data_IF_770992994848
#
_entry.id   IF_770992994848
#
_cell.length_a   1.000
_cell.length_b   1.000
_cell.length_c   1.000
_cell.angle_alpha   90.00
_cell.angle_beta   90.00
_cell.angle_gamma   90.00
#
_symmetry.space_group_name_H-M   'P 1'
#
loop_
_entity.id
_entity.type
_entity.pdbx_description
1 polymer ?
#
# COMPACT_ATOMS: atom_id res chain seq x y z
N UNK A 1 6.05 -10.69 30.34
CA UNK A 1 6.57 -10.31 29.02
C UNK A 1 6.44 -8.50 28.85
N UNK A 2 7.03 -7.98 27.98
CA UNK A 2 6.22 -6.49 27.93
C UNK A 2 5.48 -6.46 26.67
N UNK A 3 4.38 -5.96 26.54
CA UNK A 3 3.44 -5.64 25.66
C UNK A 3 3.81 -5.53 24.25
N UNK A 4 3.53 -5.89 23.00
CA UNK A 4 3.63 -5.70 21.57
C UNK A 4 3.11 -4.73 20.64
N UNK A 5 3.55 -4.17 20.02
CA UNK A 5 2.63 -3.78 18.85
C UNK A 5 2.78 -4.76 17.80
N UNK A 6 1.47 -5.41 17.18
CA UNK A 6 1.26 -6.55 16.47
C UNK A 6 0.76 -5.90 15.00
N UNK A 7 2.05 -5.08 13.85
CA UNK A 7 1.72 -4.68 12.89
C UNK A 7 1.54 -5.45 11.84
N UNK A 8 -0.09 -5.68 11.66
CA UNK A 8 -0.52 -6.55 10.62
C UNK A 8 -1.27 -5.98 8.82
N UNK A 9 -0.63 -6.45 8.25
CA UNK A 9 -0.95 -6.42 6.64
C UNK A 9 -2.41 -7.18 6.21
N UNK A 10 -3.16 -6.04 5.99
CA UNK A 10 -4.56 -6.72 5.50
C UNK A 10 -4.82 -6.82 4.14
N UNK A 11 -4.13 -7.10 3.57
CA UNK A 11 -4.38 -7.14 2.22
C UNK A 11 -4.79 -6.09 1.21
N UNK A 12 -4.96 -6.09 -0.19
CA UNK A 12 -5.27 -5.20 -1.05
C UNK A 12 -6.55 -4.71 -1.12
N UNK A 13 -7.40 -5.19 0.25
CA UNK A 13 -8.72 -4.70 -0.01
C UNK A 13 -9.59 -5.92 0.61
N UNK A 14 -9.77 -6.81 -0.43
CA UNK A 14 -10.78 -8.15 0.03
C UNK A 14 -10.06 -8.82 1.40
N UNK A 15 -10.82 -9.35 1.83
CA UNK A 15 -10.98 -10.12 3.33
C UNK A 15 -10.31 -11.62 3.11
N UNK A 16 -10.70 -11.93 1.70
CA UNK A 16 -10.09 -13.42 1.36
C UNK A 16 -8.67 -13.23 1.34
N UNK A 17 -7.96 -11.81 0.92
CA UNK A 17 -6.26 -11.91 0.78
C UNK A 17 -5.57 -11.17 2.02
N UNK A 18 -6.45 -11.40 3.38
CA UNK A 18 -5.65 -11.28 4.61
C UNK A 18 -5.04 -13.02 5.21
N UNK A 19 -4.07 -12.83 5.50
CA UNK A 19 -3.19 -14.15 6.05
C UNK A 19 -3.86 -14.71 7.79
N UNK A 20 -4.64 -15.64 7.69
CA UNK A 20 -5.04 -15.91 8.87
C UNK A 20 -4.55 -15.87 10.07
N UNK A 21 -2.82 -15.81 10.11
CA UNK A 21 -2.42 -15.56 11.48
C UNK A 21 -2.96 -14.21 11.50
N UNK A 22 -2.86 -12.79 10.84
CA UNK A 22 -3.19 -11.83 10.63
C UNK A 22 -5.03 -11.55 11.58
N UNK A 23 -5.76 -12.11 10.72
CA UNK A 23 -6.80 -12.30 11.07
C UNK A 23 -7.56 -12.89 12.24
N UNK A 24 -6.54 -13.63 12.53
CA UNK A 24 -6.76 -14.21 14.44
C UNK A 24 -6.17 -12.85 15.36
N UNK A 25 -5.04 -12.30 14.99
CA UNK A 25 -4.44 -11.40 15.72
C UNK A 25 -5.13 -9.85 15.97
N UNK A 26 -6.10 -9.80 14.93
CA UNK A 26 -7.13 -8.97 14.67
C UNK A 26 -8.33 -9.25 15.57
N UNK A 27 -9.12 -10.62 15.92
CA UNK A 27 -10.12 -10.78 16.84
C UNK A 27 -10.22 -10.91 18.05
N UNK A 28 -8.74 -11.41 18.04
CA UNK A 28 -8.30 -11.46 19.34
C UNK A 28 -7.55 -10.05 20.25
N UNK A 29 -7.52 -9.13 19.46
CA UNK A 29 -7.29 -7.38 20.06
C UNK A 29 -7.82 -6.70 20.79
N UNK A 30 -7.31 -6.48 22.22
CA UNK A 30 -8.63 -5.90 22.96
C UNK A 30 -8.29 -4.26 22.41
N UNK A 31 -7.18 -3.96 21.70
CA UNK A 31 -6.96 -1.95 21.39
C UNK A 31 -6.16 -2.89 19.46
N UNK A 32 -7.19 -1.66 18.94
CA UNK A 32 -7.00 -2.15 17.44
C UNK A 32 -6.42 -0.33 17.13
N UNK A 33 -6.07 -0.15 16.17
CA UNK A 33 -5.38 0.88 15.20
C UNK A 33 -5.62 -0.28 13.83
N UNK A 34 -6.34 1.26 13.39
CA UNK A 34 -6.43 1.20 12.24
C UNK A 34 -7.13 2.10 11.28
N UNK A 35 -6.64 1.96 9.66
CA UNK A 35 -7.43 3.48 8.79
C UNK A 35 -9.35 3.34 9.36
N UNK A 36 -10.28 4.22 8.95
CA UNK A 36 -11.85 3.99 9.42
C UNK A 36 -12.22 2.92 8.64
N UNK A 37 -11.84 2.42 7.62
CA UNK A 37 -12.49 0.98 6.51
C UNK A 37 -12.31 -0.19 6.94
N UNK A 38 -11.11 -0.23 7.27
CA UNK A 38 -10.26 -1.28 7.82
C UNK A 38 -11.07 -1.73 9.05
N UNK A 39 -11.30 -0.17 10.07
CA UNK A 39 -11.93 -0.56 11.48
C UNK A 39 -13.24 -0.64 11.41
N UNK A 40 -14.31 -0.62 10.42
CA UNK A 40 -15.48 -0.78 10.12
C UNK A 40 -15.39 -2.63 9.62
N UNK A 41 -14.84 -2.78 8.83
CA UNK A 41 -14.58 -3.90 8.55
C UNK A 41 -14.20 -5.54 9.00
N UNK A 42 -13.09 -5.20 9.98
CA UNK A 42 -12.67 -5.85 10.47
C UNK A 42 -12.58 -6.08 12.84
N UNK A 43 -13.32 -4.73 12.88
CA UNK A 43 -13.23 -4.84 14.68
C UNK A 43 -14.55 -5.22 14.77
N UNK A 44 -14.18 -6.07 15.84
CA UNK A 44 -15.74 -6.54 16.92
C UNK A 44 -16.20 -6.10 18.25
N UNK A 45 -16.69 -5.85 18.65
CA UNK A 45 -17.79 -6.08 20.16
C UNK A 45 -16.58 -5.67 21.04
N UNK A 46 -16.54 -4.71 21.89
CA UNK A 46 -15.82 -4.72 22.89
C UNK A 46 -14.39 -4.48 22.90
N UNK A 47 -14.06 -4.69 21.66
CA UNK A 47 -12.41 -3.88 20.71
C UNK A 47 -12.16 -2.38 21.28
N UNK A 48 -11.28 -1.82 22.02
CA UNK A 48 -11.37 -0.14 21.62
C UNK A 48 -10.48 0.56 21.12
N UNK A 49 -10.77 0.93 19.26
CA UNK A 49 -10.81 0.81 18.76
C UNK A 49 -10.17 2.81 17.91
N UNK A 50 -8.78 2.86 17.53
CA UNK A 50 -8.19 4.28 17.05
C UNK A 50 -8.43 4.14 15.58
N UNK A 51 -8.46 5.40 15.35
CA UNK A 51 -8.47 5.41 13.73
C UNK A 51 -7.34 5.94 13.17
N UNK A 52 -6.39 5.33 12.31
CA UNK A 52 -5.79 6.31 11.51
C UNK A 52 -5.59 7.96 11.35
N UNK A 53 -5.50 8.82 11.25
CA UNK A 53 -5.97 10.06 10.57
C UNK A 53 -4.55 10.60 10.43
N UNK A 54 -4.69 12.36 9.99
CA UNK A 54 -3.29 12.81 9.69
C UNK A 54 -2.70 13.39 10.95
N UNK A 55 -3.52 13.07 12.17
CA UNK A 55 -2.65 13.29 13.55
C UNK A 55 -2.02 11.91 13.91
N UNK A 56 -0.95 11.13 13.32
CA UNK A 56 0.11 10.60 13.36
C UNK A 56 0.45 10.38 15.36
N UNK A 57 0.77 11.79 15.57
CA UNK A 57 1.21 11.92 16.85
C UNK A 57 -0.09 10.97 18.15
N UNK A 58 -1.52 11.20 18.00
CA UNK A 58 -2.47 11.09 18.85
C UNK A 58 -2.61 9.47 18.07
N UNK A 59 -2.12 8.87 17.38
CA UNK A 59 -2.39 7.55 17.59
C UNK A 59 -1.20 6.92 17.94
N UNK A 60 -0.02 7.67 17.77
CA UNK A 60 1.26 6.91 18.73
C UNK A 60 0.97 6.94 20.49
N UNK A 61 0.06 8.22 20.98
CA UNK A 61 0.13 8.43 22.06
C UNK A 61 -0.79 7.15 22.34
N UNK A 62 -2.21 6.99 21.47
CA UNK A 62 -3.04 5.71 22.31
C UNK A 62 -2.07 4.59 22.30
N UNK A 63 -1.23 4.55 21.25
CA UNK A 63 -0.65 3.23 21.75
C UNK A 63 0.16 2.76 22.62
N UNK A 64 1.39 3.84 22.84
CA UNK A 64 1.81 3.84 24.58
C UNK A 64 0.48 3.83 25.72
N UNK A 65 -0.32 4.58 25.63
CA UNK A 65 -0.83 4.28 26.58
C UNK A 65 -1.94 3.10 26.72
N UNK A 66 -2.05 2.40 25.47
CA UNK A 66 -2.75 0.91 25.97
C UNK A 66 -2.07 -0.06 25.64
N UNK A 67 -0.31 -0.12 25.85
CA UNK A 67 0.83 -0.82 26.08
C UNK A 67 0.90 -1.22 27.41
N UNK A 68 0.54 -0.29 28.02
CA UNK A 68 0.52 -0.55 29.58
C UNK A 68 -0.36 -1.59 29.92
N UNK A 69 -1.23 -2.04 29.36
CA UNK A 69 -2.59 -3.20 29.58
C UNK A 69 -2.04 -4.08 28.61
N UNK A 70 -2.13 -4.15 27.52
CA UNK A 70 -2.34 -5.22 26.71
C UNK A 70 -1.57 -4.92 25.30
N UNK A 71 -1.37 -5.94 24.13
CA UNK A 71 -0.74 -5.76 23.34
C UNK A 71 -1.86 -5.01 22.42
N UNK A 72 -1.84 -3.84 21.37
CA UNK A 72 -2.22 -3.49 21.01
C UNK A 72 -2.01 -4.05 18.88
N UNK A 73 -2.86 -3.68 18.35
CA UNK A 73 -3.06 -4.31 16.73
C UNK A 73 -3.23 -3.52 16.31
N UNK A 74 -2.30 -3.05 15.36
CA UNK A 74 -2.25 -2.06 13.96
C UNK A 74 -2.11 -2.59 12.69
N UNK A 75 -3.70 -2.57 11.99
CA UNK A 75 -3.62 -2.77 10.86
C UNK A 75 -3.40 -1.91 9.64
N UNK A 76 -2.63 -2.27 8.73
CA UNK A 76 -2.26 -1.30 7.65
C UNK A 76 -3.12 -2.10 6.41
N UNK A 77 -3.37 -1.59 5.51
CA UNK A 77 -3.34 -1.73 4.00
C UNK A 77 -2.30 -2.23 3.20
N UNK A 78 -2.45 -3.30 2.43
CA UNK A 78 -1.38 -4.06 2.14
C UNK A 78 -0.02 -4.87 2.65
N UNK A 79 0.89 -4.89 2.66
CA UNK A 79 2.17 -5.31 3.37
C UNK A 79 2.35 -3.85 4.49
N UNK A 80 2.88 -4.25 6.00
CA UNK A 80 3.50 -3.31 6.25
C UNK A 80 5.04 -2.81 6.35
N UNK A 81 5.61 -3.61 5.56
CA UNK A 81 7.07 -3.25 4.78
C UNK A 81 7.21 -2.54 3.30
N UNK A 82 5.84 -1.82 2.78
CA UNK A 82 5.81 -1.52 1.97
C UNK A 82 4.82 0.00 1.93
N UNK A 83 5.72 1.55 1.96
CA UNK A 83 4.89 2.59 2.14
C UNK A 83 4.16 2.46 3.82
N UNK A 84 4.03 2.00 4.96
CA UNK A 84 2.85 2.28 5.79
C UNK A 84 3.22 2.65 7.09
N UNK A 85 2.58 2.92 7.98
CA UNK A 85 2.37 3.32 9.26
C UNK A 85 3.63 1.80 10.41
N UNK A 86 4.14 1.69 9.45
CA UNK A 86 5.44 0.57 10.19
C UNK A 86 6.68 1.85 10.33
N UNK A 87 6.87 2.39 9.53
CA UNK A 87 7.66 3.40 8.85
C UNK A 87 7.74 4.27 10.37
N UNK A 88 6.46 5.14 10.73
CA UNK A 88 6.27 5.96 11.88
C UNK A 88 6.74 4.80 13.48
N UNK A 89 6.16 3.77 13.23
CA UNK A 89 6.26 3.15 14.84
C UNK A 89 7.53 2.59 14.99
N UNK A 90 8.18 2.50 13.95
CA UNK A 90 9.48 2.25 14.16
C UNK A 90 10.73 3.45 14.61
N UNK A 91 10.14 4.29 13.93
CA UNK A 91 10.59 5.86 14.79
C UNK A 91 10.51 6.06 16.42
N UNK A 92 9.01 6.09 16.53
CA UNK A 92 8.63 6.22 18.15
C UNK A 92 8.95 4.96 18.95
N UNK A 93 9.16 3.45 18.49
CA UNK A 93 9.04 2.43 19.20
C UNK A 93 10.55 1.54 19.09
N UNK A 94 11.05 0.62 20.14
CA UNK A 94 12.48 -0.03 19.93
C UNK A 94 11.46 -1.51 18.63
N UNK A 95 12.39 -1.55 18.32
CA UNK A 95 12.09 -3.29 17.13
C UNK A 95 11.77 -4.32 17.94
N UNK A 96 12.30 -4.38 19.12
CA UNK A 96 11.48 -5.83 20.14
C UNK A 96 10.44 -5.44 20.51
N UNK A 97 10.07 -4.28 20.51
CA UNK A 97 8.40 -4.31 21.06
C UNK A 97 7.50 -4.27 19.62
N UNK A 98 8.01 -4.63 18.07
CA UNK A 98 7.24 -5.05 17.40
C UNK A 98 6.97 -6.32 16.73
N UNK A 99 6.00 -6.87 16.12
CA UNK A 99 6.07 -7.66 15.44
C UNK A 99 4.93 -7.68 14.32
N UNK A 100 5.82 -8.33 13.35
CA UNK A 100 4.75 -7.78 11.98
C UNK A 100 4.16 -9.08 11.28
N UNK A 101 3.40 -9.31 11.09
CA UNK A 101 2.61 -9.88 10.25
C UNK A 101 2.32 -9.41 8.97
N UNK A 102 3.15 -9.97 7.70
CA UNK A 102 3.30 -9.39 6.67
C UNK A 102 1.53 -9.82 5.54
N UNK A 103 1.43 -8.74 4.49
CA UNK A 103 0.18 -8.95 3.86
C UNK A 103 0.33 -8.91 2.73
N UNK A 104 -0.59 -8.81 1.46
CA UNK A 104 -0.30 -9.02 0.01
C UNK A 104 0.00 -7.53 -0.04
N UNK A 105 0.42 -6.62 -0.95
CA UNK A 105 0.82 -5.37 -1.52
C UNK A 105 -0.34 -5.44 -2.39
N UNK A 106 -0.79 -4.01 -2.47
CA UNK A 106 -1.80 -4.02 -3.97
C UNK A 106 -0.60 -3.97 -5.08
N UNK A 107 0.63 -3.83 -4.92
CA UNK A 107 2.17 -3.74 -6.14
C UNK A 107 2.33 -5.43 -6.59
N UNK A 108 2.30 -6.07 -5.71
CA UNK A 108 1.91 -7.82 -5.79
C UNK A 108 1.08 -8.15 -6.34
N UNK A 109 -0.23 -8.18 -6.08
CA UNK A 109 -1.80 -8.11 -6.37
C UNK A 109 -1.80 -7.35 -7.69
N UNK A 110 -1.40 -6.42 -8.18
CA UNK A 110 -1.55 -5.65 -9.33
C UNK A 110 -0.81 -6.76 -10.70
N UNK A 111 0.69 -7.24 -10.08
CA UNK A 111 1.66 -8.26 -10.95
C UNK A 111 0.74 -9.65 -11.25
N UNK A 112 0.11 -9.85 -9.97
CA UNK A 112 -0.29 -11.14 -9.87
C UNK A 112 -1.81 -11.30 -11.00
N UNK A 113 -2.27 -10.40 -11.03
CA UNK A 113 -3.26 -9.76 -12.07
C UNK A 113 -2.95 -10.01 -13.11
N UNK A 114 -2.04 -9.28 -13.60
CA UNK A 114 -1.13 -9.49 -14.98
C UNK A 114 -0.82 -10.63 -15.04
N UNK A 115 -0.69 -11.59 -14.65
CA UNK A 115 0.18 -12.94 -14.61
C UNK A 115 2.12 -12.61 -14.72
N UNK A 116 2.29 -11.25 -14.39
CA UNK A 116 3.40 -11.06 -14.40
C UNK A 116 4.82 -11.37 -13.17
N UNK A 117 5.85 -12.01 -13.45
CA UNK A 117 6.72 -12.16 -12.42
C UNK A 117 7.52 -10.40 -12.21
N UNK A 118 7.72 -10.08 -10.65
CA UNK A 118 8.13 -8.80 -9.99
C UNK A 118 9.40 -8.87 -9.85
N UNK A 119 10.16 -9.70 -9.73
CA UNK A 119 12.14 -9.57 -9.22
C UNK A 119 12.98 -8.68 -9.88
N UNK A 120 12.69 -8.62 -11.47
CA UNK A 120 13.04 -7.42 -11.84
C UNK A 120 12.56 -6.30 -12.10
N UNK A 121 11.19 -5.55 -11.89
CA UNK A 121 10.88 -4.77 -11.61
C UNK A 121 11.08 -3.79 -10.69
N UNK A 122 11.68 -2.68 -10.92
CA UNK A 122 11.84 -1.43 -10.29
C UNK A 122 10.54 -0.92 -9.41
N UNK A 123 10.37 -0.55 -8.28
CA UNK A 123 9.13 -0.66 -7.41
C UNK A 123 9.40 1.68 -7.05
N UNK A 124 8.74 1.83 -7.21
CA UNK A 124 8.83 3.02 -6.77
C UNK A 124 7.02 3.89 -6.21
N UNK A 125 6.95 5.14 -5.80
CA UNK A 125 5.67 5.39 -5.14
C UNK A 125 5.97 6.73 -5.17
N UNK A 126 4.96 7.30 -5.82
CA UNK A 126 4.19 9.15 -5.54
C UNK A 126 3.65 9.31 -4.33
N UNK A 127 2.83 8.19 -3.84
CA UNK A 127 1.93 8.27 -2.41
C UNK A 127 2.14 9.04 -1.41
N UNK A 128 2.47 10.35 -1.45
CA UNK A 128 3.18 11.07 -0.12
C UNK A 128 4.50 11.68 -0.45
N UNK A 129 4.94 11.56 -1.68
CA UNK A 129 6.43 11.86 -1.57
C UNK A 129 6.57 11.71 -3.71
N UNK A 130 7.51 12.18 -3.91
CA UNK A 130 8.59 12.03 -5.14
C UNK A 130 9.41 11.16 -5.39
N UNK A 131 9.28 10.54 -6.25
CA UNK A 131 10.85 9.75 -6.85
C UNK A 131 11.84 10.61 -7.03
N UNK A 132 13.25 9.94 -7.20
CA UNK A 132 14.15 10.31 -7.59
C UNK A 132 14.04 10.00 -8.96
N UNK A 133 14.64 10.99 -10.00
CA UNK A 133 15.26 11.04 -11.16
C UNK A 133 15.90 9.69 -11.98
N UNK A 134 16.27 9.40 -11.01
CA UNK A 134 17.34 8.07 -11.50
C UNK A 134 15.36 6.80 -11.11
N UNK A 135 14.88 7.15 -10.17
CA UNK A 135 14.32 5.61 -9.83
C UNK A 135 13.09 5.90 -11.07
N UNK A 136 13.03 6.74 -11.38
CA UNK A 136 11.98 6.72 -12.32
C UNK A 136 12.24 6.91 -14.35
N UNK A 137 13.74 7.09 -14.10
CA UNK A 137 14.35 6.97 -15.66
C UNK A 137 14.20 6.20 -16.36
N UNK A 138 13.73 6.45 -17.70
CA UNK A 138 13.76 5.29 -19.12
C UNK A 138 15.47 4.19 -18.70
N UNK A 139 15.16 3.36 -19.03
CA UNK A 139 16.05 1.93 -19.31
C UNK A 139 15.47 0.88 -20.59
N UNK A 140 16.02 0.22 -21.58
CA UNK A 140 15.23 -0.39 -22.30
C UNK A 140 15.41 -1.31 -21.08
N UNK A 141 14.07 -2.13 -21.58
CA UNK A 141 13.92 -3.60 -20.87
C UNK A 141 12.92 -3.20 -19.76
N UNK A 142 13.18 -2.08 -18.66
CA UNK A 142 12.90 -1.64 -17.12
C UNK A 142 11.26 -1.95 -17.19
N UNK A 143 11.06 -2.67 -16.48
CA UNK A 143 9.82 -2.91 -15.93
C UNK A 143 9.41 -1.56 -14.62
N UNK A 144 8.44 -1.01 -14.40
CA UNK A 144 8.15 0.13 -13.34
C UNK A 144 7.00 -0.17 -12.84
N UNK A 145 6.95 -0.54 -11.51
CA UNK A 145 5.84 -0.19 -10.48
C UNK A 145 5.77 0.77 -10.05
N UNK A 146 4.42 1.47 -10.02
CA UNK A 146 4.52 2.90 -9.37
C UNK A 146 3.14 2.92 -8.15
N UNK A 147 3.21 3.31 -7.55
CA UNK A 147 2.21 3.88 -6.09
C UNK A 147 1.58 4.92 -6.28
N UNK A 148 0.31 5.56 -6.06
CA UNK A 148 -0.68 6.97 -6.93
C UNK A 148 -0.86 7.33 -5.88
N UNK A 149 -0.92 8.68 -6.06
CA UNK A 149 -2.43 9.59 -5.00
C UNK A 149 -2.84 10.27 -5.50
N UNK A 150 -3.79 11.21 -5.12
CA UNK A 150 -5.06 12.15 -5.88
C UNK A 150 -3.86 13.23 -6.66
N UNK A 151 -3.14 13.73 -6.30
CA UNK A 151 -1.85 14.62 -7.25
C UNK A 151 -1.33 13.74 -8.66
N UNK A 152 -0.41 13.11 -8.04
CA UNK A 152 0.07 12.10 -9.08
C UNK A 152 -0.74 11.24 -9.19
N UNK A 153 -1.32 10.91 -10.23
CA UNK A 153 -3.11 10.20 -10.93
C UNK A 153 -1.73 9.46 -12.22
N UNK A 154 -3.31 8.78 -13.28
CA UNK A 154 -2.62 7.95 -13.85
C UNK A 154 -2.09 9.04 -15.51
N UNK A 155 -2.58 10.27 -15.46
CA UNK A 155 -2.78 10.94 -16.48
C UNK A 155 -1.21 11.47 -16.26
N UNK A 156 -0.96 12.18 -15.09
CA UNK A 156 0.16 13.39 -14.51
C UNK A 156 1.37 12.51 -14.45
N UNK A 157 1.32 10.87 -14.03
CA UNK A 157 2.86 10.01 -13.83
C UNK A 157 2.40 9.99 -15.28
N UNK A 158 2.25 9.11 -16.33
CA UNK A 158 2.66 9.19 -17.42
C UNK A 158 3.02 10.33 -18.58
N UNK A 159 2.90 11.85 -17.86
CA UNK A 159 3.68 12.76 -18.48
C UNK A 159 5.30 13.12 -17.88
N UNK A 160 4.87 12.84 -16.64
CA UNK A 160 6.11 12.73 -15.51
C UNK A 160 7.04 11.89 -16.49
N UNK A 161 6.64 10.34 -16.64
CA UNK A 161 7.77 9.29 -17.24
C UNK A 161 7.62 9.44 -18.80
N UNK A 162 6.63 10.16 -19.36
CA UNK A 162 7.08 10.38 -20.62
C UNK A 162 8.57 11.89 -20.60
N UNK A 163 8.67 12.98 -19.64
CA UNK A 163 9.45 13.77 -19.58
C UNK A 163 10.75 13.06 -18.99
N UNK A 164 10.68 12.19 -18.42
CA UNK A 164 11.72 11.15 -17.94
C UNK A 164 12.46 10.11 -18.91
N UNK A 165 12.13 10.28 -20.26
CA UNK A 165 12.82 9.83 -21.26
C UNK A 165 11.81 8.31 -21.87
N UNK A 166 10.74 7.99 -21.01
CA UNK A 166 9.92 7.06 -21.36
C UNK A 166 9.28 7.17 -23.21
N UNK A 167 9.14 6.24 -24.29
CA UNK A 167 9.13 6.47 -24.72
C UNK A 167 7.17 6.80 -25.02
N UNK A 168 6.21 7.71 -25.70
CA UNK A 168 5.37 7.46 -25.88
C UNK A 168 4.42 6.22 -25.69
N UNK A 169 5.03 5.78 -26.88
CA UNK A 169 3.90 4.52 -27.09
C UNK A 169 4.33 3.29 -26.51
N UNK A 170 5.47 3.52 -24.94
CA UNK A 170 5.18 2.25 -24.05
C UNK A 170 4.40 1.71 -23.09
N UNK A 171 3.79 0.49 -22.85
CA UNK A 171 2.63 0.15 -22.54
C UNK A 171 2.62 0.12 -21.19
N UNK A 172 1.49 0.68 -20.68
CA UNK A 172 1.21 0.81 -19.33
C UNK A 172 0.05 0.26 -19.07
N UNK A 173 0.13 -0.29 -17.36
CA UNK A 173 -0.69 -0.90 -17.13
C UNK A 173 -1.24 -0.10 -16.16
N UNK A 174 -3.15 0.25 -16.14
CA UNK A 174 -3.25 0.97 -14.51
C UNK A 174 -4.22 0.04 -14.31
N UNK A 175 -4.03 -0.31 -12.89
CA UNK A 175 -4.84 -1.33 -12.06
C UNK A 175 -5.29 -0.41 -10.91
N UNK A 176 -6.86 -0.69 -10.87
CA UNK A 176 -7.73 0.20 -9.89
C UNK A 176 -8.61 -0.30 -9.21
N UNK A 177 -9.21 -0.11 -8.42
CA UNK A 177 -9.98 -0.72 -7.41
C UNK A 177 -9.48 -2.38 -7.16
N UNK A 178 -8.32 -2.77 -7.18
CA UNK A 178 -7.61 -4.05 -6.80
C UNK A 178 -8.09 -4.54 -5.80
N UNK A 179 -8.93 -5.78 -5.76
CA UNK A 179 -9.30 -6.98 -5.32
C UNK A 179 -10.43 -6.65 -4.40
N UNK A 180 -11.14 -5.48 -4.77
CA UNK A 180 -12.80 -5.14 -4.95
C UNK A 180 -13.59 -5.43 -5.91
N UNK A 181 -15.03 -5.55 -5.74
CA UNK A 181 -15.49 -6.28 -7.30
C UNK A 181 -15.91 -5.18 -8.19
N UNK A 182 -15.38 -3.93 -8.27
CA UNK A 182 -14.97 -3.36 -9.00
C UNK A 182 -13.84 -2.87 -9.45
N UNK A 183 -13.05 -3.43 -9.25
CA UNK A 183 -11.66 -4.34 -10.22
C UNK A 183 -11.78 -3.51 -11.30
N UNK A 184 -10.74 -2.58 -11.98
CA UNK A 184 -10.43 -2.51 -13.30
C UNK A 184 -8.86 -2.69 -13.45
N UNK A 185 -8.44 -3.24 -14.90
CA UNK A 185 -6.87 -3.43 -15.29
C UNK A 185 -7.41 -2.99 -16.58
N UNK A 186 -6.81 -2.12 -17.11
CA UNK A 186 -6.43 -1.18 -18.26
C UNK A 186 -4.97 -0.96 -18.74
N UNK A 187 -5.49 -1.92 -19.70
CA UNK A 187 -3.67 -1.94 -20.63
C UNK A 187 -3.82 -0.64 -22.13
N UNK A 188 -2.98 -0.15 -21.78
CA UNK A 188 -2.69 1.40 -22.64
C UNK A 188 -1.19 1.54 -23.01
N UNK A 189 -1.20 3.07 -23.43
CA UNK A 189 0.30 3.17 -23.59
C UNK A 189 0.57 4.58 -23.05
N UNK A 190 1.33 4.89 -22.60
CA UNK A 190 2.10 6.47 -21.76
C UNK A 190 1.05 7.41 -22.76
N UNK A 191 0.91 8.07 -23.86
CA UNK A 191 0.32 8.93 -24.62
C UNK A 191 -1.20 8.53 -24.59
N UNK A 192 -1.63 7.37 -24.57
CA UNK A 192 -2.90 7.34 -24.43
C UNK A 192 -3.75 7.86 -23.24
N UNK A 193 -2.44 7.55 -22.06
CA UNK A 193 -3.58 7.10 -21.17
C UNK A 193 -3.45 8.48 -21.02
N UNK A 194 -3.06 9.77 -21.19
CA UNK A 194 -3.65 11.47 -21.09
C UNK A 194 -5.34 11.58 -21.25
N UNK A 195 -5.40 10.74 -22.36
CA UNK A 195 -6.84 11.11 -22.36
C UNK A 195 -7.92 10.05 -22.48
N UNK A 196 -7.35 9.31 -21.08
CA UNK A 196 -8.63 8.17 -20.36
C UNK A 196 -8.55 9.12 -19.28
N UNK A 197 -10.04 8.22 -18.67
CA UNK A 197 -10.45 9.01 -17.38
C UNK A 197 -9.52 9.28 -16.61
N UNK A 198 -9.32 9.94 -15.36
CA UNK A 198 -8.78 9.76 -14.40
C UNK A 198 -9.03 9.12 -13.39
N UNK A 199 -7.58 8.35 -12.83
CA UNK A 199 -7.36 7.48 -12.01
C UNK A 199 -6.04 7.29 -11.14
N UNK A 200 -7.01 7.70 -9.76
CA UNK A 200 -6.29 7.88 -8.40
C UNK A 200 -6.12 6.87 -7.47
N UNK A 201 -4.97 6.80 -7.04
CA UNK A 201 -4.94 5.46 -5.36
C UNK A 201 -5.24 4.32 -6.53
N UNK A 202 -4.41 4.18 -7.61
CA UNK A 202 -4.24 3.13 -8.10
C UNK A 202 -2.92 2.58 -8.44
N UNK A 203 -2.50 1.23 -8.64
CA UNK A 203 -1.06 0.93 -9.51
C UNK A 203 -0.83 1.36 -10.76
N UNK A 204 0.43 1.93 -11.07
CA UNK A 204 0.47 1.37 -12.66
C UNK A 204 1.89 0.95 -12.62
N UNK A 205 1.73 0.37 -13.85
CA UNK A 205 3.13 -0.69 -14.28
C UNK A 205 2.97 -0.31 -15.48
N UNK A 206 4.23 0.65 -15.59
CA UNK A 206 5.22 0.94 -17.12
C UNK A 206 5.91 -0.37 -17.37
N UNK A 207 6.21 -0.23 -18.99
CA UNK A 207 7.24 -1.11 -19.33
C UNK A 207 6.96 -2.14 -20.54
N UNK A 208 7.36 -2.43 -21.25
CA UNK A 208 7.32 -3.69 -22.07
C UNK A 208 7.44 -4.90 -21.35
N UNK A 209 6.68 -5.53 -21.13
CA UNK A 209 6.35 -7.48 -20.67
C UNK A 209 6.28 -7.93 -21.88
N UNK A 210 7.74 -9.20 -22.00
CA UNK A 210 8.09 -9.85 -23.02
C UNK A 210 6.82 -10.80 -22.82
#
# INVERSE_FOLDING_TARGET
>A
MKNKIIVVGIGPGNPDYIVPKGLNAIRQAKFLVGGRRALSQFAVDGQETCPITADIQGVMDFIRVKLQQADVVAMVSGDPGYYSLLDALRREFPAEQLTVIPGISAMQYAFARLALPWHDATLASFHGRTPTAEEIAYEPGKILGLLTDSQHNSQTIAQILMKAGWPPGQPLHICSRLSYEDEEIITTTLQKAETLPLYNHCILIAGKMS
#
